data_IF_579276429197
#
_entry.id   IF_579276429197
#
_cell.length_a   1.000
_cell.length_b   1.000
_cell.length_c   1.000
_cell.angle_alpha   90.00
_cell.angle_beta   90.00
_cell.angle_gamma   90.00
#
_symmetry.space_group_name_H-M   'P 1'
#
loop_
_entity.id
_entity.type
_entity.pdbx_description
1 polymer ?
#
# COMPACT_ATOMS: atom_id res chain seq x y z
N UNK A 1 7.30 -22.82 22.83
CA UNK A 1 5.77 -21.85 22.92
C UNK A 1 6.40 -20.63 22.68
N UNK A 2 6.54 -20.40 21.19
CA UNK A 2 7.03 -19.09 20.62
C UNK A 2 6.30 -17.96 20.77
N UNK A 3 6.50 -16.69 21.72
CA UNK A 3 6.08 -15.93 21.79
C UNK A 3 6.27 -15.13 20.79
N UNK A 4 4.41 -14.68 20.58
CA UNK A 4 3.91 -14.22 19.28
C UNK A 4 4.86 -12.47 19.18
N UNK A 5 5.84 -12.44 18.92
CA UNK A 5 6.56 -10.93 19.25
C UNK A 5 4.97 -10.16 18.57
N UNK A 6 4.92 -8.76 19.63
CA UNK A 6 4.03 -7.96 19.76
C UNK A 6 4.48 -6.77 18.56
N UNK A 7 3.72 -6.46 17.50
CA UNK A 7 4.13 -5.38 16.73
C UNK A 7 4.29 -4.22 17.51
N UNK A 8 6.06 -3.69 17.62
CA UNK A 8 6.22 -2.50 17.91
C UNK A 8 5.42 -1.09 17.55
N UNK A 9 4.90 -0.42 17.96
CA UNK A 9 3.96 0.92 18.58
C UNK A 9 4.56 1.86 17.32
N UNK A 10 5.92 1.71 17.02
CA UNK A 10 6.27 2.65 16.02
C UNK A 10 6.19 2.26 14.77
N UNK A 11 6.28 0.62 14.38
CA UNK A 11 5.90 0.00 13.11
C UNK A 11 4.40 0.63 12.63
N UNK A 12 3.61 0.06 13.93
CA UNK A 12 2.61 0.81 13.77
C UNK A 12 1.84 2.07 13.39
N UNK A 13 2.30 3.00 13.96
CA UNK A 13 2.31 4.51 13.65
C UNK A 13 2.71 4.31 12.50
N UNK A 14 3.73 3.55 11.44
CA UNK A 14 4.32 4.45 10.33
C UNK A 14 3.44 3.46 9.31
N UNK A 15 2.69 2.39 9.77
CA UNK A 15 1.90 1.78 8.91
C UNK A 15 0.58 2.06 8.72
N UNK A 16 0.62 3.02 9.94
CA UNK A 16 -1.13 3.99 9.36
C UNK A 16 -1.00 4.69 8.47
N UNK A 17 0.41 5.57 8.57
CA UNK A 17 0.71 6.83 7.84
C UNK A 17 0.76 6.28 6.34
N UNK A 18 1.79 5.15 6.05
CA UNK A 18 1.96 4.54 4.93
C UNK A 18 0.46 4.23 3.85
N UNK A 19 -0.27 3.73 4.89
CA UNK A 19 -1.39 2.82 4.38
C UNK A 19 -2.55 4.16 3.76
N UNK A 20 -2.44 5.55 4.65
CA UNK A 20 -2.84 6.66 3.88
C UNK A 20 -2.24 7.19 2.74
N UNK A 21 -0.75 7.53 3.03
CA UNK A 21 -0.09 8.02 2.07
C UNK A 21 -0.64 7.29 0.51
N UNK A 22 -0.93 5.27 0.64
CA UNK A 22 -0.85 5.03 -0.64
C UNK A 22 -1.92 5.20 -1.39
N UNK A 23 -3.09 5.05 -0.19
CA UNK A 23 -4.25 5.02 -0.76
C UNK A 23 -4.69 6.62 -1.34
N UNK A 24 -4.15 8.12 -1.33
CA UNK A 24 -4.60 9.38 -1.59
C UNK A 24 -4.53 9.08 -3.31
N UNK A 25 -2.83 8.24 -4.16
CA UNK A 25 -3.34 8.24 -5.44
C UNK A 25 -4.12 7.51 -6.29
N UNK A 26 -5.06 6.60 -5.84
CA UNK A 26 -5.84 5.78 -5.82
C UNK A 26 -7.23 6.16 -5.57
N UNK A 27 -7.42 7.39 -5.02
CA UNK A 27 -8.32 8.37 -4.39
C UNK A 27 -9.41 8.61 -5.65
N UNK A 28 -8.79 8.94 -6.97
CA UNK A 28 -9.60 9.03 -8.27
C UNK A 28 -9.90 7.92 -8.68
N UNK A 29 -9.37 6.63 -8.78
CA UNK A 29 -10.12 5.56 -9.38
C UNK A 29 -11.17 4.80 -8.30
N UNK A 30 -11.02 4.83 -7.17
CA UNK A 30 -11.45 3.98 -6.31
C UNK A 30 -13.33 4.34 -6.14
N UNK A 31 -13.73 3.74 -5.95
CA UNK A 31 -15.31 3.81 -5.82
C UNK A 31 -15.42 4.56 -4.27
N UNK A 32 -16.31 5.29 -4.38
CA UNK A 32 -16.46 6.29 -2.69
C UNK A 32 -16.73 4.68 -1.50
N UNK A 33 -17.72 4.06 -1.97
CA UNK A 33 -17.67 2.91 -0.14
C UNK A 33 -16.27 2.83 -0.12
N UNK A 34 -15.02 2.20 -0.94
CA UNK A 34 -13.81 2.01 -0.47
C UNK A 34 -13.29 2.47 0.14
N UNK A 35 -13.46 4.07 0.38
CA UNK A 35 -13.33 4.94 0.95
C UNK A 35 -13.56 4.75 2.14
N UNK A 36 -15.21 4.43 2.25
CA UNK A 36 -16.01 4.57 3.39
C UNK A 36 -15.38 3.65 4.59
N UNK A 37 -14.67 2.46 3.67
CA UNK A 37 -14.61 1.27 4.52
C UNK A 37 -12.89 1.42 4.97
N UNK A 38 -12.10 2.60 4.32
CA UNK A 38 -11.10 2.68 4.69
C UNK A 38 -10.85 3.37 5.97
N UNK A 39 -11.82 4.39 6.04
CA UNK A 39 -11.75 5.73 7.15
C UNK A 39 -12.82 4.75 8.41
N UNK A 40 -13.38 3.91 7.99
CA UNK A 40 -14.00 2.95 8.85
C UNK A 40 -13.16 2.20 9.92
N UNK A 41 -12.09 1.42 8.59
CA UNK A 41 -11.07 0.05 9.22
C UNK A 41 -10.19 1.41 10.29
N UNK A 42 -9.93 2.67 9.49
CA UNK A 42 -8.61 2.88 10.24
C UNK A 42 -8.58 3.39 11.67
N UNK A 43 -10.25 4.14 11.78
CA UNK A 43 -10.72 4.54 13.12
C UNK A 43 -10.20 3.14 13.87
N UNK A 44 -11.15 2.48 13.18
CA UNK A 44 -11.73 1.03 14.09
C UNK A 44 -10.05 1.20 15.15
N UNK A 45 -8.72 1.08 14.45
CA UNK A 45 -7.20 0.88 14.74
C UNK A 45 -6.86 1.62 15.41
N UNK A 46 -7.36 3.09 15.18
CA UNK A 46 -6.84 4.12 15.75
C UNK A 46 -7.89 3.88 17.12
N UNK A 47 -8.64 3.25 17.14
CA UNK A 47 -9.71 3.46 18.84
C UNK A 47 -9.13 2.15 19.33
N UNK A 48 -8.42 1.06 18.78
CA UNK A 48 -7.33 -0.37 19.26
C UNK A 48 -6.26 0.08 19.93
N UNK A 49 -5.64 1.35 19.30
CA UNK A 49 -4.69 1.83 19.82
C UNK A 49 -4.61 2.66 20.53
N UNK A 50 -5.67 3.24 21.01
CA UNK A 50 -5.99 4.03 22.09
C UNK A 50 -6.35 3.33 23.52
N UNK A 51 -6.54 1.79 23.17
CA UNK A 51 -7.26 0.89 24.13
C UNK A 51 -8.61 0.88 24.61
N UNK A 52 -9.30 1.61 23.90
CA UNK A 52 -10.97 2.08 24.18
C UNK A 52 -11.85 1.14 23.19
N UNK A 53 -10.79 0.13 22.56
CA UNK A 53 -12.26 -0.71 21.56
C UNK A 53 -11.11 -2.67 21.43
N UNK A 54 -11.56 -3.31 21.55
CA UNK A 54 -11.21 -4.63 21.09
C UNK A 54 -10.87 -4.77 19.82
N UNK A 55 -9.96 -5.93 19.34
CA UNK A 55 -9.90 -6.74 18.28
C UNK A 55 -11.60 -7.12 17.21
N UNK A 56 -12.17 -6.66 16.40
CA UNK A 56 -13.10 -7.11 15.61
C UNK A 56 -13.09 -8.66 15.94
N UNK A 57 -14.30 -9.46 16.26
CA UNK A 57 -14.92 -10.91 16.13
C UNK A 57 -14.43 -11.44 14.57
N UNK A 58 -14.24 -12.60 14.78
CA UNK A 58 -14.12 -13.27 13.00
C UNK A 58 -15.03 -13.09 12.10
N UNK A 59 -16.15 -13.40 12.46
CA UNK A 59 -17.51 -13.17 11.71
C UNK A 59 -17.45 -11.55 11.07
N UNK A 60 -17.48 -10.28 11.58
CA UNK A 60 -17.09 -9.21 11.70
C UNK A 60 -16.18 -8.92 10.45
N UNK A 61 -15.19 -9.41 10.75
CA UNK A 61 -13.85 -9.65 9.14
C UNK A 61 -14.73 -10.23 8.64
N UNK A 62 -15.37 -11.82 8.29
CA UNK A 62 -15.51 -12.16 7.06
C UNK A 62 -16.75 -11.59 6.44
N UNK A 63 -17.75 -10.79 6.96
CA UNK A 63 -18.41 -10.16 6.34
C UNK A 63 -18.25 -8.66 6.15
N UNK A 64 -17.11 -8.22 6.29
CA UNK A 64 -16.02 -7.00 5.81
C UNK A 64 -15.45 -7.71 4.46
N UNK A 65 -14.81 -8.73 4.81
CA UNK A 65 -14.23 -9.47 3.67
C UNK A 65 -15.51 -9.43 2.02
N UNK A 66 -16.45 -10.47 2.79
CA UNK A 66 -17.56 -10.70 1.50
C UNK A 66 -18.16 -9.11 1.42
N UNK A 67 -18.15 -8.15 1.91
CA UNK A 67 -18.80 -7.12 1.25
C UNK A 67 -18.22 -6.54 0.73
N UNK A 68 -16.70 -6.45 0.61
CA UNK A 68 -15.89 -5.84 -0.20
C UNK A 68 -15.76 -6.79 -1.33
N UNK A 69 -16.18 -7.74 -1.18
CA UNK A 69 -15.33 -8.89 -2.93
C UNK A 69 -16.89 -8.15 -3.84
N UNK A 70 -18.37 -8.97 -3.04
CA UNK A 70 -19.49 -7.89 -3.40
C UNK A 70 -19.52 -6.79 -4.12
N UNK A 71 -18.80 -5.71 -2.90
CA UNK A 71 -18.77 -4.32 -3.47
C UNK A 71 -18.15 -3.97 -4.81
N UNK A 72 -16.79 -5.04 -4.77
CA UNK A 72 -16.32 -4.97 -6.24
C UNK A 72 -16.93 -5.19 -7.19
N UNK A 73 -17.38 -6.54 -7.08
CA UNK A 73 -18.49 -7.35 -7.79
C UNK A 73 -19.40 -6.21 -8.65
N UNK A 74 -20.17 -5.71 -8.04
CA UNK A 74 -21.17 -4.48 -8.28
C UNK A 74 -20.76 -3.26 -9.19
N UNK A 75 -19.80 -2.91 -8.34
CA UNK A 75 -19.09 -1.39 -8.67
C UNK A 75 -18.10 -1.61 -10.32
N UNK A 76 -17.68 -2.55 -10.32
CA UNK A 76 -17.13 -3.17 -11.58
C UNK A 76 -17.89 -3.43 -12.83
N UNK A 77 -18.45 -4.59 -12.60
CA UNK A 77 -19.24 -5.54 -13.22
C UNK A 77 -18.41 -6.96 -13.58
N UNK A 78 -17.13 -6.95 -13.21
CA UNK A 78 -16.64 -7.86 -13.29
C UNK A 78 -15.10 -8.00 -11.92
N UNK A 79 -15.08 -9.22 -11.76
CA UNK A 79 -13.92 -9.28 -10.59
C UNK A 79 -12.26 -8.97 -11.73
N UNK A 80 -12.47 -9.50 -13.04
CA UNK A 80 -11.32 -10.38 -13.85
C UNK A 80 -11.47 -8.47 -14.77
N UNK A 81 -10.01 -8.15 -14.59
CA UNK A 81 -9.37 -6.45 -15.08
C UNK A 81 -8.44 -5.99 -14.12
N UNK A 82 -7.81 -5.70 -15.26
CA UNK A 82 -6.53 -4.52 -13.89
C UNK A 82 -7.50 -3.35 -13.44
N UNK A 83 -8.35 -2.65 -13.96
CA UNK A 83 -9.01 -1.81 -13.24
C UNK A 83 -10.04 -2.68 -11.77
N UNK A 84 -10.66 -3.92 -12.20
CA UNK A 84 -11.38 -4.56 -10.77
C UNK A 84 -9.95 -5.19 -9.74
N UNK A 85 -8.90 -5.55 -10.58
CA UNK A 85 -8.23 -6.19 -9.33
C UNK A 85 -7.37 -5.34 -8.54
N UNK A 86 -7.13 -3.88 -9.20
CA UNK A 86 -6.69 -2.94 -7.84
C UNK A 86 -7.66 -2.70 -7.15
N UNK A 87 -8.87 -2.62 -6.91
CA UNK A 87 -9.59 -2.56 -6.38
C UNK A 87 -9.56 -3.36 -5.05
N UNK A 88 -9.46 -4.77 -5.69
CA UNK A 88 -9.34 -5.38 -5.07
C UNK A 88 -8.35 -5.62 -3.83
N UNK A 89 -7.37 -5.46 -4.50
CA UNK A 89 -5.90 -5.16 -4.10
C UNK A 89 -6.33 -4.24 -2.68
N UNK A 90 -6.49 -3.34 -3.10
CA UNK A 90 -6.79 -1.90 -2.45
C UNK A 90 -7.86 -2.24 -0.98
N UNK A 91 -8.62 -2.89 -1.37
CA UNK A 91 -9.26 -3.69 -0.74
C UNK A 91 -9.32 -4.38 0.72
N UNK A 92 -8.32 -5.57 0.06
CA UNK A 92 -7.18 -6.46 0.58
C UNK A 92 -6.69 -5.59 1.93
N UNK A 93 -6.08 -4.67 1.04
CA UNK A 93 -4.57 -3.87 1.63
C UNK A 93 -5.53 -3.70 2.99
N UNK A 94 -6.26 -2.92 2.82
CA UNK A 94 -7.19 -1.86 3.69
C UNK A 94 -7.58 -3.10 5.19
N UNK A 95 -8.38 -4.08 4.94
CA UNK A 95 -9.05 -4.70 5.87
C UNK A 95 -7.80 -5.79 6.88
N UNK A 96 -6.62 -5.93 5.71
CA UNK A 96 -5.41 -6.38 5.86
C UNK A 96 -5.45 -5.79 7.41
N UNK A 97 -5.52 -4.65 7.61
CA UNK A 97 -4.80 -3.57 8.31
C UNK A 97 -5.44 -4.27 9.65
N UNK A 98 -6.91 -4.66 9.82
CA UNK A 98 -7.58 -5.26 10.84
C UNK A 98 -7.55 -6.42 11.22
N UNK A 99 -6.73 -6.92 10.80
CA UNK A 99 -6.51 -8.74 10.58
C UNK A 99 -4.89 -9.00 11.25
N UNK A 100 -4.36 -7.73 11.25
CA UNK A 100 -2.94 -7.97 11.11
C UNK A 100 -2.84 -7.92 12.94
N UNK A 101 -2.34 -9.03 13.80
CA UNK A 101 -1.79 -9.64 14.84
C UNK A 101 -0.49 -10.68 15.00
N UNK A 102 0.03 -10.59 14.02
CA UNK A 102 1.54 -10.70 14.23
C UNK A 102 2.48 -10.20 13.43
N UNK A 103 3.82 -9.98 13.23
CA UNK A 103 5.06 -9.95 12.55
C UNK A 103 4.75 -9.99 11.61
N UNK A 104 4.91 -10.98 11.05
CA UNK A 104 4.08 -11.95 9.73
C UNK A 104 3.14 -10.84 9.18
N UNK A 105 1.74 -11.01 9.58
CA UNK A 105 0.98 -9.85 9.20
C UNK A 105 1.38 -8.87 8.55
N UNK A 106 1.94 -8.11 9.57
CA UNK A 106 2.91 -7.02 9.75
C UNK A 106 3.53 -6.95 8.21
N UNK A 107 4.60 -7.47 8.00
CA UNK A 107 5.28 -7.73 6.58
C UNK A 107 4.40 -8.01 5.46
N UNK A 108 3.26 -8.96 5.31
CA UNK A 108 2.45 -8.85 4.52
C UNK A 108 1.68 -7.43 3.95
N UNK A 109 1.36 -7.00 4.81
CA UNK A 109 0.92 -5.62 4.88
C UNK A 109 1.87 -4.80 4.36
N UNK A 110 2.99 -4.77 4.83
CA UNK A 110 3.87 -3.99 3.57
C UNK A 110 4.38 -4.40 2.61
N UNK A 111 4.47 -5.24 2.22
CA UNK A 111 4.63 -5.76 1.20
C UNK A 111 4.07 -5.68 -0.16
N UNK A 112 2.26 -5.67 0.97
CA UNK A 112 0.69 -5.24 -0.24
C UNK A 112 0.86 -4.25 -0.49
N UNK A 113 1.43 -3.17 0.53
CA UNK A 113 1.63 -1.57 0.41
C UNK A 113 2.34 -1.30 -1.16
N UNK A 114 3.68 -1.90 -0.42
CA UNK A 114 4.72 -1.71 -2.17
C UNK A 114 4.05 -2.11 -3.26
N UNK A 115 3.51 -3.33 -2.95
CA UNK A 115 2.52 -3.33 -4.83
C UNK A 115 1.75 -2.80 -4.70
N UNK A 116 0.47 -1.89 -3.93
CA UNK A 116 0.02 -1.39 -4.16
C UNK A 116 0.80 0.39 -5.01
N UNK A 117 1.63 0.45 -3.86
CA UNK A 117 2.41 1.61 -4.77
C UNK A 117 2.61 1.82 -6.25
N UNK A 118 2.74 0.39 -6.84
CA UNK A 118 3.41 0.12 -8.18
C UNK A 118 2.07 0.09 -9.01
N UNK A 119 1.04 0.08 -8.38
CA UNK A 119 -0.19 -0.41 -8.92
C UNK A 119 -0.51 0.86 -9.43
N UNK A 120 -0.57 2.09 -8.72
CA UNK A 120 -0.89 3.38 -9.10
C UNK A 120 -0.32 3.77 -10.49
N UNK A 121 0.93 3.41 -10.65
CA UNK A 121 1.55 3.82 -12.22
C UNK A 121 1.05 3.05 -12.80
N UNK A 122 0.23 2.20 -12.70
CA UNK A 122 -0.77 1.51 -13.93
C UNK A 122 -1.24 2.79 -14.75
N UNK A 123 -2.19 3.45 -13.83
CA UNK A 123 -3.03 4.80 -14.24
C UNK A 123 -2.51 5.82 -14.31
N UNK A 124 -1.29 6.26 -14.09
CA UNK A 124 -0.52 7.82 -13.89
C UNK A 124 0.60 7.43 -14.03
N UNK A 125 1.63 7.51 -14.70
CA UNK A 125 3.21 7.65 -14.92
C UNK A 125 3.68 8.91 -15.03
N UNK A 126 3.14 9.67 -14.92
CA UNK A 126 3.65 11.57 -14.54
C UNK A 126 4.13 11.45 -13.47
N UNK A 127 5.75 12.43 -13.73
CA UNK A 127 6.31 12.71 -12.67
C UNK A 127 6.23 13.55 -11.15
N UNK A 128 4.73 13.85 -10.91
CA UNK A 128 4.28 14.04 -9.86
C UNK A 128 4.07 13.31 -9.55
N UNK A 129 3.19 11.88 -9.98
CA UNK A 129 3.38 10.95 -8.97
C UNK A 129 4.42 9.80 -8.69
N UNK A 130 5.21 10.64 -9.47
CA UNK A 130 6.46 9.80 -9.22
C UNK A 130 7.22 10.32 -7.93
N UNK A 131 7.25 11.85 -7.76
CA UNK A 131 7.88 12.77 -6.87
C UNK A 131 6.90 12.29 -5.39
N UNK A 132 5.19 12.25 -5.62
CA UNK A 132 4.73 11.91 -4.39
C UNK A 132 5.25 10.32 -3.85
N UNK A 133 5.35 9.19 -4.61
CA UNK A 133 5.17 8.14 -4.19
C UNK A 133 6.70 7.67 -3.44
N UNK A 134 7.70 8.82 -3.37
CA UNK A 134 8.65 8.76 -2.01
C UNK A 134 8.20 9.04 -0.81
N UNK A 135 6.93 9.15 -0.47
CA UNK A 135 6.19 9.46 0.63
C UNK A 135 5.87 8.74 1.35
N UNK A 136 4.67 7.24 0.80
CA UNK A 136 4.45 6.25 1.40
C UNK A 136 5.71 5.00 1.24
N UNK A 137 6.45 5.06 0.09
CA UNK A 137 7.75 4.64 0.12
C UNK A 137 8.49 4.50 1.45
N UNK A 138 9.11 5.64 1.46
CA UNK A 138 9.71 6.13 2.89
C UNK A 138 9.11 5.76 3.92
N UNK A 139 7.54 5.89 4.13
CA UNK A 139 7.12 5.33 5.56
C UNK A 139 7.21 3.61 5.41
N UNK A 140 6.61 3.22 4.39
CA UNK A 140 6.97 1.84 4.10
C UNK A 140 8.01 0.91 4.81
N UNK A 141 9.48 1.79 4.19
CA UNK A 141 10.68 1.43 4.21
C UNK A 141 10.84 1.94 6.08
N UNK A 142 10.21 2.89 6.72
CA UNK A 142 10.17 2.96 8.41
C UNK A 142 9.53 2.01 8.92
N UNK A 143 8.47 1.72 8.43
CA UNK A 143 7.41 0.96 8.90
C UNK A 143 8.72 -0.76 8.93
N UNK A 144 9.52 -1.28 8.08
CA UNK A 144 9.96 -2.19 8.10
C UNK A 144 11.07 -2.44 9.28
N UNK A 145 11.80 -1.07 8.58
CA UNK A 145 12.60 -0.96 9.73
C UNK A 145 12.56 -0.77 11.14
N UNK A 146 11.39 -0.65 11.47
CA UNK A 146 10.53 -0.20 12.79
C UNK A 146 10.16 -1.80 13.23
N UNK A 147 10.01 -2.35 12.44
CA UNK A 147 9.65 -4.32 12.85
C UNK A 147 10.90 -4.92 13.07
N UNK A 148 12.11 -4.35 12.40
CA UNK A 148 13.08 -4.82 12.21
C UNK A 148 14.17 -4.36 13.73
N UNK A 149 13.98 -3.39 14.18
CA UNK A 149 14.63 -2.86 15.73
C UNK A 149 13.39 -3.36 16.24
N UNK A 150 14.57 -4.05 17.16
CA UNK A 150 14.03 -4.38 18.85
C UNK A 150 13.42 -3.21 19.22
N UNK A 151 12.57 -3.87 20.67
CA UNK A 151 11.71 -2.95 21.25
C UNK A 151 11.73 -1.79 22.18
N UNK A 152 13.60 -1.60 21.88
CA UNK A 152 14.40 -0.60 22.21
C UNK A 152 14.27 0.73 21.36
N UNK A 153 13.36 0.88 20.54
CA UNK A 153 13.56 2.19 19.50
C UNK A 153 12.28 2.79 19.68
N UNK A 154 11.77 3.92 20.54
CA UNK A 154 11.25 4.67 20.83
C UNK A 154 10.76 5.80 19.97
N UNK A 155 11.99 6.07 18.94
CA UNK A 155 11.67 7.27 18.39
C UNK A 155 11.11 6.98 16.91
N UNK A 156 10.17 7.89 16.22
CA UNK A 156 9.72 7.54 15.00
C UNK A 156 10.55 8.41 14.06
N UNK A 157 11.63 9.38 14.36
CA UNK A 157 12.15 10.24 13.65
C UNK A 157 13.32 9.51 12.88
N UNK A 158 14.08 8.50 13.84
CA UNK A 158 15.77 7.72 13.64
C UNK A 158 15.15 6.61 12.20
N UNK A 159 14.06 5.80 12.41
CA UNK A 159 13.60 5.21 11.26
C UNK A 159 13.23 5.69 10.02
N UNK A 160 12.95 6.75 10.10
CA UNK A 160 12.62 7.84 8.80
C UNK A 160 13.98 8.55 8.07
N UNK A 161 14.89 9.01 9.40
CA UNK A 161 16.35 9.25 8.48
C UNK A 161 16.86 8.06 7.69
N UNK A 162 17.22 6.97 8.44
CA UNK A 162 17.21 5.95 7.77
C UNK A 162 16.72 5.21 6.63
N UNK A 163 15.28 5.43 6.53
CA UNK A 163 14.61 4.80 5.81
C UNK A 163 15.07 6.28 3.99
N UNK A 164 15.20 7.21 4.94
CA UNK A 164 15.09 8.57 3.89
C UNK A 164 17.01 8.39 3.06
N UNK A 165 17.77 7.89 4.34
CA UNK A 165 18.74 7.49 3.91
C UNK A 165 19.09 6.85 2.78
N UNK A 166 18.06 5.21 2.92
CA UNK A 166 18.43 4.53 1.95
C UNK A 166 17.46 4.73 0.42
N UNK A 167 17.41 5.89 0.45
CA UNK A 167 16.50 5.91 -0.98
C UNK A 167 17.24 6.79 -1.52
N UNK A 168 18.30 7.94 -0.53
CA UNK A 168 19.02 8.86 -1.07
C UNK A 168 19.89 7.91 -1.92
N UNK A 169 20.49 6.68 -0.96
CA UNK A 169 21.74 5.97 -1.93
C UNK A 169 21.07 4.75 -2.55
N UNK A 170 19.65 4.79 -3.24
CA UNK A 170 19.32 3.94 -4.07
C UNK A 170 19.01 5.13 -5.40
N UNK A 171 19.12 6.37 -5.37
CA UNK A 171 19.12 7.33 -6.35
C UNK A 171 19.80 6.79 -7.01
N UNK A 172 20.90 6.61 -6.98
CA UNK A 172 22.52 6.71 -8.09
C UNK A 172 21.95 5.53 -8.82
N UNK A 173 21.93 4.62 -8.12
CA UNK A 173 22.03 3.16 -8.58
C UNK A 173 20.58 2.89 -9.83
N UNK A 174 19.16 3.92 -9.19
CA UNK A 174 18.08 4.03 -10.14
C UNK A 174 18.40 4.87 -11.56
N UNK A 175 19.42 5.96 -11.09
CA UNK A 175 20.16 6.67 -12.30
C UNK A 175 21.07 5.87 -13.53
N UNK A 176 21.57 4.60 -12.82
CA UNK A 176 22.17 3.77 -13.63
C UNK A 176 21.59 2.83 -13.72
N UNK A 177 20.11 2.41 -13.83
CA UNK A 177 19.51 1.21 -14.64
C UNK A 177 18.70 2.13 -14.92
N UNK A 178 18.56 3.26 -15.56
CA UNK A 178 17.32 3.98 -16.06
C UNK A 178 18.71 4.52 -17.65
N UNK A 179 20.09 4.96 -17.13
CA UNK A 179 20.39 5.08 -18.38
C UNK A 179 20.85 3.83 -18.96
N UNK A 180 21.22 2.72 -18.75
CA UNK A 180 22.05 1.53 -19.42
C UNK A 180 20.57 0.77 -19.21
N UNK A 181 19.64 0.67 -18.95
CA UNK A 181 18.15 -0.42 -18.99
C UNK A 181 17.34 0.12 -19.96
N UNK A 182 16.86 -0.79 -21.06
CA UNK A 182 16.10 -0.07 -22.11
C UNK A 182 15.00 -0.27 -21.70
N UNK A 183 14.19 0.90 -21.60
CA UNK A 183 12.92 1.01 -21.52
C UNK A 183 11.86 0.19 -22.23
N UNK A 184 11.42 -1.05 -21.90
CA UNK A 184 10.86 -2.15 -22.53
C UNK A 184 9.33 -2.00 -22.48
N UNK A 185 8.36 -2.05 -23.33
CA UNK A 185 7.11 -1.66 -23.84
C UNK A 185 6.27 -2.66 -22.48
N UNK A 186 5.33 -2.48 -21.90
CA UNK A 186 4.40 -3.36 -21.10
C UNK A 186 4.11 -4.26 -22.00
N UNK A 187 4.53 -5.63 -20.90
CA UNK A 187 4.37 -7.15 -21.62
C UNK A 187 3.33 -7.17 -21.59
N UNK A 188 2.26 -6.79 -20.34
CA UNK A 188 1.24 -6.47 -20.55
C UNK A 188 -0.09 -5.84 -21.11
N UNK A 189 0.33 -5.34 -21.98
CA UNK A 189 -0.38 -4.24 -23.63
C UNK A 189 -1.24 -5.82 -24.24
N UNK A 190 -2.34 -5.50 -24.05
CA UNK A 190 -3.67 -6.39 -24.67
C UNK A 190 -3.41 -5.69 -25.73
N UNK A 191 -3.65 -5.74 -27.34
CA UNK A 191 -3.76 -5.46 -28.42
C UNK A 191 -4.84 -4.29 -28.32
N UNK A 192 -4.24 -2.96 -27.96
CA UNK A 192 -5.15 -1.49 -28.20
C UNK A 192 -5.04 -1.31 -29.78
N UNK A 193 -5.91 -1.18 -30.31
CA UNK A 193 -5.81 -0.68 -31.60
C UNK A 193 -5.26 0.78 -31.48
N UNK A 194 -3.82 0.54 -32.28
CA UNK A 194 -3.01 1.91 -31.95
C UNK A 194 -3.27 3.20 -33.14
N UNK A 195 -3.99 3.87 -32.73
CA UNK A 195 -4.14 4.96 -33.67
C UNK A 195 -3.31 6.14 -33.24
N UNK A 196 -1.96 5.59 -32.85
CA UNK A 196 -0.98 6.72 -32.81
C UNK A 196 -0.01 7.00 -34.06
N UNK A 197 -0.80 8.27 -34.79
CA UNK A 197 0.37 8.50 -35.77
C UNK A 197 1.14 9.12 -35.81
N UNK A 198 2.22 8.03 -36.74
CA UNK A 198 3.43 8.42 -36.53
C UNK A 198 3.58 9.48 -37.66
N UNK A 199 3.71 11.07 -36.95
CA UNK A 199 4.12 11.79 -37.53
C UNK A 199 5.40 11.79 -36.80
N UNK A 200 6.70 11.70 -37.71
CA UNK A 200 8.13 12.01 -37.18
C UNK A 200 7.92 13.46 -38.91
N UNK A 201 8.56 14.56 -38.29
CA UNK A 201 9.06 15.32 -37.89
C UNK A 201 8.29 16.17 -37.14
#
# INVERSE_FOLDING_TARGET
MSRAAAIPRISLTWLLVAQALVIIPHLAHLPLWVIGLWLGCATWRIQIYRMRANYPPGWAKAGLMLGAGLGVFFSRGSLVGLDAGVVLLIAAFILKLLEMHTRRDALVLIFLGFFAVVTAYLFNDSFLVALFSLLPVTALLAALIGLQQSEIATRPWPTARLAGGLLVQAVPLMLLLFIFFPRLAPLWSLPVPNDRGVTGL
#
